data_IF_214029709791
#
_entry.id   IF_214029709791
#
_cell.length_a   1.000
_cell.length_b   1.000
_cell.length_c   1.000
_cell.angle_alpha   90.00
_cell.angle_beta   90.00
_cell.angle_gamma   90.00
#
_symmetry.space_group_name_H-M   'P 1'
#
loop_
_entity.id
_entity.type
_entity.pdbx_description
1 polymer ?
#
# COMPACT_ATOMS: atom_id res chain seq x y z
N UNK A 1 -14.04 -11.89 7.31
CA UNK A 1 -13.12 -11.46 6.83
C UNK A 1 -12.78 -12.67 5.24
N UNK A 2 -12.44 -12.06 4.03
CA UNK A 2 -12.27 -12.46 2.76
C UNK A 2 -10.77 -12.82 2.84
N UNK A 3 -10.09 -13.80 2.91
CA UNK A 3 -8.70 -14.17 2.85
C UNK A 3 -8.03 -13.98 1.06
N UNK A 4 -7.02 -13.60 0.92
CA UNK A 4 -6.20 -13.59 -0.42
C UNK A 4 -6.13 -15.63 -0.87
N UNK A 5 -6.34 -15.91 0.08
CA UNK A 5 -6.61 -17.79 -0.69
C UNK A 5 -7.63 -18.05 -0.92
N UNK A 6 -8.39 -17.45 -0.74
CA UNK A 6 -10.07 -17.70 -1.02
C UNK A 6 -10.18 -17.29 -2.36
N UNK A 7 -9.56 -16.38 -2.91
CA UNK A 7 -9.60 -15.36 -4.25
C UNK A 7 -9.81 -16.59 -5.76
N UNK A 8 -10.99 -17.01 -6.19
CA UNK A 8 -11.42 -17.42 -7.23
C UNK A 8 -10.25 -16.50 -8.41
N UNK A 9 -9.40 -17.28 -9.03
CA UNK A 9 -8.52 -16.39 -10.16
C UNK A 9 -8.98 -16.84 -11.64
N UNK A 10 -9.78 -17.21 -11.82
CA UNK A 10 -10.71 -17.94 -13.08
C UNK A 10 -11.74 -17.13 -13.17
N UNK A 11 -12.35 -16.41 -12.09
CA UNK A 11 -13.35 -15.16 -12.03
C UNK A 11 -12.64 -13.87 -11.70
N UNK A 12 -11.79 -13.67 -11.07
CA UNK A 12 -11.51 -12.25 -10.11
C UNK A 12 -10.50 -11.93 -11.20
N UNK A 13 -10.68 -10.67 -11.68
CA UNK A 13 -9.38 -10.44 -12.41
C UNK A 13 -8.15 -8.97 -12.15
N UNK A 14 -9.09 -7.85 -11.12
CA UNK A 14 -8.50 -6.90 -10.30
C UNK A 14 -8.68 -7.16 -8.70
N UNK A 15 -8.15 -6.89 -7.59
CA UNK A 15 -8.61 -6.33 -6.50
C UNK A 15 -8.54 -4.93 -6.23
N UNK A 16 -9.59 -4.69 -5.23
CA UNK A 16 -9.32 -3.56 -4.60
C UNK A 16 -8.85 -3.20 -3.51
N UNK A 17 -8.17 -2.56 -2.82
CA UNK A 17 -8.06 -2.60 -1.48
C UNK A 17 -8.47 -0.66 -0.97
N UNK A 18 -9.32 -1.21 -0.06
CA UNK A 18 -9.81 0.42 -0.03
C UNK A 18 -10.38 0.08 2.03
N UNK A 19 -9.95 1.29 2.63
CA UNK A 19 -10.42 1.37 4.06
C UNK A 19 -11.96 0.92 4.40
N UNK A 20 -12.56 0.98 5.21
CA UNK A 20 -14.08 1.15 6.24
C UNK A 20 -14.08 2.57 5.99
N UNK A 21 -15.37 2.89 5.81
CA UNK A 21 -15.77 4.13 5.91
C UNK A 21 -14.57 5.34 5.21
N UNK A 22 -14.29 6.60 5.82
CA UNK A 22 -13.83 7.99 4.84
C UNK A 22 -12.99 8.45 5.43
N UNK A 23 -12.62 8.31 6.80
CA UNK A 23 -11.37 8.92 7.62
C UNK A 23 -10.17 7.95 7.72
N UNK A 24 -9.92 6.81 7.42
CA UNK A 24 -8.70 6.03 7.53
C UNK A 24 -8.54 4.85 6.42
N UNK A 25 -7.51 4.85 5.72
CA UNK A 25 -7.29 3.84 5.23
C UNK A 25 -6.62 2.34 5.44
N UNK A 26 -5.73 2.70 6.24
CA UNK A 26 -5.00 2.53 7.51
C UNK A 26 -4.06 3.05 8.37
N UNK A 27 -4.47 3.57 9.39
CA UNK A 27 -3.79 4.25 10.28
C UNK A 27 -1.98 3.92 11.17
N UNK A 28 -1.68 2.53 10.99
CA UNK A 28 -0.73 1.93 11.37
C UNK A 28 -0.92 0.36 11.78
N UNK A 29 0.03 -0.27 12.30
CA UNK A 29 0.04 -0.60 13.24
C UNK A 29 -0.92 -0.94 14.43
N UNK A 30 -1.02 -1.68 15.75
CA UNK A 30 -1.06 -1.76 17.34
C UNK A 30 -0.32 -1.24 18.01
N UNK A 31 0.27 0.13 18.21
CA UNK A 31 1.33 0.48 18.79
C UNK A 31 1.62 -0.16 20.26
N UNK A 32 0.52 -0.16 21.00
CA UNK A 32 0.17 -0.97 22.01
C UNK A 32 0.34 -2.62 22.27
N UNK A 33 -0.13 -3.12 21.49
CA UNK A 33 0.46 -4.46 21.06
C UNK A 33 2.02 -4.58 20.62
N UNK A 34 2.62 -3.86 19.84
CA UNK A 34 4.31 -3.70 19.41
C UNK A 34 4.96 -3.49 21.10
N UNK A 35 4.48 -2.88 22.05
CA UNK A 35 5.11 -2.27 22.58
C UNK A 35 5.34 -3.14 24.07
N UNK A 36 4.66 -4.29 23.78
CA UNK A 36 4.95 -5.23 24.95
C UNK A 36 5.96 -6.62 24.27
N UNK A 37 5.74 -6.84 23.15
CA UNK A 37 6.76 -7.56 22.63
C UNK A 37 7.97 -7.95 22.90
N UNK A 38 8.45 -8.61 23.00
CA UNK A 38 10.38 -8.94 23.46
C UNK A 38 11.10 -9.05 22.28
N UNK A 39 12.12 -8.99 21.87
CA UNK A 39 13.13 -8.77 20.55
C UNK A 39 12.75 -10.14 19.46
N UNK A 40 12.34 -10.86 20.00
CA UNK A 40 12.21 -12.46 18.93
C UNK A 40 10.74 -12.08 18.52
N UNK A 41 10.23 -12.07 19.64
CA UNK A 41 8.35 -11.97 19.37
C UNK A 41 8.58 -10.66 18.01
N UNK A 42 9.02 -9.76 18.55
CA UNK A 42 9.12 -8.26 17.22
C UNK A 42 9.91 -8.85 15.99
N UNK A 43 10.85 -9.46 15.99
CA UNK A 43 11.60 -9.91 14.89
C UNK A 43 10.48 -10.83 13.85
N UNK A 44 9.94 -11.74 14.51
CA UNK A 44 8.57 -12.81 14.21
C UNK A 44 7.80 -11.59 13.68
N UNK A 45 7.09 -10.71 14.49
CA UNK A 45 5.79 -9.83 13.71
C UNK A 45 6.31 -9.01 12.60
N UNK A 46 7.41 -8.61 12.34
CA UNK A 46 8.03 -7.94 11.59
C UNK A 46 8.11 -8.98 10.38
N UNK A 47 8.52 -10.06 10.27
CA UNK A 47 8.55 -11.17 9.38
C UNK A 47 6.93 -11.42 8.92
N UNK A 48 6.14 -11.82 9.52
CA UNK A 48 4.56 -11.98 9.20
C UNK A 48 4.28 -10.89 8.66
N UNK A 49 4.58 -9.39 9.04
CA UNK A 49 3.79 -8.35 8.39
C UNK A 49 4.46 -8.63 6.55
N UNK A 50 5.90 -8.61 7.10
CA UNK A 50 7.04 -8.55 5.21
C UNK A 50 6.38 -9.56 4.42
N UNK A 51 6.02 -10.78 4.99
CA UNK A 51 5.39 -12.17 4.11
C UNK A 51 3.76 -11.84 4.00
N UNK A 52 3.34 -11.13 4.47
CA UNK A 52 2.13 -10.72 3.85
C UNK A 52 2.08 -9.63 2.95
N UNK A 53 2.72 -8.43 2.93
CA UNK A 53 2.77 -7.49 2.33
C UNK A 53 3.42 -7.79 1.08
N UNK A 54 4.40 -8.87 0.97
CA UNK A 54 4.92 -9.57 0.04
C UNK A 54 4.08 -10.47 -0.61
N UNK A 55 3.50 -11.13 0.14
CA UNK A 55 2.49 -12.15 -0.89
C UNK A 55 0.87 -10.98 -1.58
N UNK A 56 0.71 -9.49 -0.75
CA UNK A 56 -0.06 -9.07 -1.42
C UNK A 56 0.57 -8.45 -2.92
N UNK A 57 1.94 -8.23 -2.78
CA UNK A 57 2.87 -7.65 -3.84
C UNK A 57 3.08 -8.73 -5.12
N UNK A 58 3.27 -9.89 -4.49
CA UNK A 58 3.54 -11.03 -5.69
C UNK A 58 1.84 -11.90 -6.11
N UNK A 59 1.00 -11.23 -5.79
CA UNK A 59 -0.43 -11.44 -5.97
C UNK A 59 -0.84 -12.25 -7.47
N UNK A 60 -1.14 -13.06 -8.14
CA UNK A 60 -1.24 -13.33 -9.57
C UNK A 60 -2.11 -12.05 -10.09
N UNK A 61 -3.37 -11.90 -9.39
CA UNK A 61 -3.68 -10.70 -10.44
C UNK A 61 -3.07 -9.33 -9.59
N UNK A 62 -3.86 -7.86 -10.53
CA UNK A 62 -3.30 -6.61 -10.33
C UNK A 62 -4.07 -6.10 -8.92
N UNK A 63 -3.68 -5.73 -8.21
CA UNK A 63 -4.05 -4.84 -6.92
C UNK A 63 -4.08 -3.47 -6.76
N UNK A 64 -5.38 -2.95 -6.59
CA UNK A 64 -5.32 -1.41 -6.84
C UNK A 64 -5.67 -0.96 -5.06
N UNK A 65 -5.04 -0.19 -4.84
CA UNK A 65 -5.08 0.78 -3.25
C UNK A 65 -6.02 1.77 -4.00
N UNK A 66 -7.28 1.78 -3.51
CA UNK A 66 -8.08 2.85 -3.43
C UNK A 66 -8.01 3.35 -1.79
N UNK A 67 -6.86 4.77 -1.51
CA UNK A 67 -6.57 5.30 0.02
C UNK A 67 -7.05 6.45 -0.19
N UNK A 68 -8.57 6.26 0.88
CA UNK A 68 -9.35 6.86 1.05
C UNK A 68 -9.06 7.85 2.25
N UNK A 69 -7.95 8.11 2.92
CA UNK A 69 -7.85 8.70 4.03
C UNK A 69 -6.67 9.01 4.68
N UNK A 70 -6.05 8.60 6.14
CA UNK A 70 -5.03 8.53 6.48
C UNK A 70 -4.22 6.87 5.86
N UNK A 71 -2.87 7.16 5.76
CA UNK A 71 -2.31 5.99 5.69
C UNK A 71 -1.25 6.07 6.39
N UNK A 72 -0.68 5.16 7.22
CA UNK A 72 0.54 5.58 7.96
C UNK A 72 1.28 4.67 8.84
N UNK A 73 2.20 4.23 8.86
CA UNK A 73 3.54 3.73 8.79
C UNK A 73 2.61 1.98 8.14
N UNK A 74 2.67 0.87 8.89
CA UNK A 74 2.00 -0.67 7.98
C UNK A 74 0.99 0.07 7.25
N UNK A 75 0.15 1.13 7.43
CA UNK A 75 -1.35 1.41 6.80
C UNK A 75 -0.11 1.92 4.85
N UNK A 76 0.86 2.98 4.90
CA UNK A 76 1.73 2.96 4.03
C UNK A 76 2.27 2.19 3.44
N UNK A 77 2.78 1.49 3.90
CA UNK A 77 3.21 0.53 3.22
C UNK A 77 2.71 -1.01 2.70
N UNK A 78 1.08 -0.60 3.10
CA UNK A 78 0.24 -1.96 2.67
C UNK A 78 0.27 -1.00 1.39
N UNK A 79 -0.26 0.08 1.19
CA UNK A 79 -0.62 0.69 0.06
C UNK A 79 0.28 0.55 -1.24
N UNK A 80 1.91 0.55 -0.84
CA UNK A 80 2.77 0.74 -1.29
C UNK A 80 2.88 -0.86 -2.08
N UNK A 81 2.39 -1.84 -1.51
CA UNK A 81 2.37 -3.37 -2.31
C UNK A 81 1.46 -3.62 -2.79
N UNK A 82 0.98 -2.40 -3.09
CA UNK A 82 -0.55 -2.52 -4.27
C UNK A 82 0.16 -2.19 -5.63
N UNK A 83 -0.22 -2.74 -6.51
CA UNK A 83 0.23 -2.32 -8.39
C UNK A 83 0.12 -1.06 -8.16
N UNK A 84 -1.26 -0.43 -8.04
CA UNK A 84 -1.48 1.05 -8.08
C UNK A 84 -1.88 1.15 -7.21
N UNK A 85 -1.37 2.53 -7.04
CA UNK A 85 -2.08 3.77 -5.85
C UNK A 85 -2.84 5.23 -6.34
N UNK A 86 -4.13 5.33 -6.10
CA UNK A 86 -4.39 6.29 -5.95
C UNK A 86 -5.60 6.81 -5.02
N UNK A 87 -5.77 7.69 -4.64
CA UNK A 87 -5.70 8.43 -3.43
C UNK A 87 -6.90 9.67 -3.42
N UNK A 88 -7.98 9.74 -2.28
CA UNK A 88 -8.45 10.69 -2.18
C UNK A 88 -8.33 11.80 -2.01
N UNK A 89 -8.30 13.46 -2.31
CA UNK A 89 -7.61 14.71 -2.09
C UNK A 89 -7.69 14.65 -0.15
N UNK A 90 -8.39 14.20 0.82
CA UNK A 90 -8.04 13.53 2.08
C UNK A 90 -6.75 13.58 2.62
N UNK A 91 -6.50 12.30 1.32
CA UNK A 91 -5.61 11.48 1.74
C UNK A 91 -4.30 11.95 2.51
N UNK A 92 -3.58 11.09 3.34
CA UNK A 92 -2.69 11.19 3.98
C UNK A 92 -1.73 10.34 4.62
N UNK A 93 -0.51 10.25 3.88
CA UNK A 93 0.50 9.32 4.17
C UNK A 93 1.84 9.50 4.81
N UNK A 94 2.44 8.91 5.15
CA UNK A 94 3.99 9.10 5.96
C UNK A 94 4.04 7.66 6.44
N UNK A 95 5.48 7.70 6.75
CA UNK A 95 6.06 6.58 7.88
C UNK A 95 6.90 7.33 9.02
N UNK A 96 6.21 7.30 10.42
CA UNK A 96 6.31 7.89 10.83
C UNK A 96 7.49 7.13 12.31
N UNK A 97 7.52 5.96 11.71
CA UNK A 97 8.40 4.82 12.78
C UNK A 97 9.43 5.81 13.75
N UNK A 98 10.21 6.08 12.87
CA UNK A 98 11.40 6.77 13.46
C UNK A 98 10.91 8.25 14.99
N UNK A 99 9.81 8.93 14.95
CA UNK A 99 9.24 9.61 15.48
C UNK A 99 9.01 8.75 16.86
N UNK A 100 8.88 6.91 16.74
CA UNK A 100 8.76 6.00 18.16
C UNK A 100 10.14 5.34 18.18
N UNK A 101 11.27 5.45 17.73
CA UNK A 101 12.38 4.99 17.83
C UNK A 101 12.51 3.71 17.19
N UNK A 102 11.38 3.34 16.25
CA UNK A 102 11.67 2.38 15.56
C UNK A 102 12.06 2.22 13.79
N UNK A 103 12.18 1.58 13.01
CA UNK A 103 11.91 1.77 11.45
C UNK A 103 10.79 0.77 11.30
N UNK A 104 10.54 1.48 10.04
CA UNK A 104 9.35 1.04 8.91
C UNK A 104 10.04 -0.58 8.95
N UNK A 105 8.55 -1.46 9.27
CA UNK A 105 8.93 -2.89 9.29
C UNK A 105 8.68 -3.80 8.50
N UNK A 106 7.99 -3.08 7.81
CA UNK A 106 7.25 -4.13 6.91
C UNK A 106 6.97 -3.89 5.03
N UNK A 107 8.55 -3.64 5.20
CA UNK A 107 9.19 -3.62 3.49
C UNK A 107 8.91 -1.32 3.18
N UNK A 108 8.84 -0.25 4.22
CA UNK A 108 8.76 0.49 3.53
C UNK A 108 10.00 1.33 3.43
N UNK A 109 10.90 1.23 4.07
CA UNK A 109 12.26 1.57 3.39
C UNK A 109 12.84 1.34 2.18
N UNK A 110 12.22 -0.20 1.55
CA UNK A 110 12.43 -0.49 0.28
C UNK A 110 11.41 0.16 -0.84
N UNK A 111 10.22 -0.14 -0.58
CA UNK A 111 9.28 0.27 -1.49
C UNK A 111 8.85 2.05 -1.48
N UNK A 112 9.37 2.56 -0.65
CA UNK A 112 8.74 3.62 -0.21
C UNK A 112 10.10 4.43 -1.44
N UNK A 113 11.51 3.71 -1.29
CA UNK A 113 12.68 4.33 -2.22
C UNK A 113 12.62 3.98 -3.45
N UNK A 114 12.22 3.32 -3.24
CA UNK A 114 12.42 2.40 -5.19
C UNK A 114 10.78 3.53 -6.31
N UNK A 115 10.06 3.87 -4.93
CA UNK A 115 8.77 4.47 -5.78
C UNK A 115 9.19 5.72 -5.76
N UNK A 116 9.61 6.84 -5.33
CA UNK A 116 10.02 8.04 -5.00
C UNK A 116 11.38 8.20 -4.98
N UNK A 117 12.27 7.59 -5.19
CA UNK A 117 13.86 7.76 -5.32
C UNK A 117 14.47 7.97 -3.50
N UNK A 118 15.45 7.53 -4.00
CA UNK A 118 16.00 7.55 -2.29
C UNK A 118 16.00 8.45 -1.06
N UNK A 119 16.43 9.69 -2.15
CA UNK A 119 16.34 11.20 -1.74
C UNK A 119 15.28 11.41 -0.79
N UNK A 120 13.93 11.27 -1.53
CA UNK A 120 12.78 11.70 -1.08
C UNK A 120 12.40 10.51 -0.08
N UNK A 121 12.86 9.37 -0.29
CA UNK A 121 11.98 8.76 0.93
C UNK A 121 13.26 8.21 2.36
N UNK A 122 14.50 8.51 2.18
CA UNK A 122 15.20 9.12 3.32
C UNK A 122 14.69 10.14 4.04
N UNK A 123 14.54 11.79 3.12
CA UNK A 123 13.89 12.88 3.78
C UNK A 123 12.24 12.43 4.29
N UNK A 124 11.32 11.70 4.09
CA UNK A 124 10.16 11.60 5.12
C UNK A 124 10.64 10.58 5.78
N UNK A 125 11.02 9.88 5.90
CA UNK A 125 11.58 8.81 6.87
C UNK A 125 12.44 9.37 8.00
N UNK A 126 13.22 9.94 7.16
CA UNK A 126 13.74 10.58 8.89
C UNK A 126 13.14 11.66 9.40
N UNK A 127 12.58 12.39 8.80
CA UNK A 127 11.45 13.69 9.46
C UNK A 127 10.30 13.60 9.92
N UNK A 128 10.17 11.60 9.61
CA UNK A 128 8.70 11.18 10.34
C UNK A 128 7.71 12.28 9.77
N UNK A 129 7.68 13.02 8.98
CA UNK A 129 6.88 13.87 8.20
C UNK A 129 5.83 13.46 7.43
N UNK A 130 4.29 13.66 7.48
CA UNK A 130 3.19 13.23 6.54
C UNK A 130 3.34 14.35 5.70
N UNK A 131 2.68 14.04 4.82
CA UNK A 131 2.73 14.21 3.81
C UNK A 131 1.19 14.10 2.73
N UNK A 132 0.49 14.86 2.29
CA UNK A 132 -1.10 15.12 2.00
C UNK A 132 -1.24 14.97 0.33
N UNK A 133 -2.63 13.96 -0.45
CA UNK A 133 -2.40 13.91 -1.73
C UNK A 133 -1.57 14.29 -2.51
N UNK A 134 -1.54 16.02 -2.24
CA UNK A 134 -1.24 16.77 -3.91
C UNK A 134 0.48 16.06 -3.96
N UNK A 135 1.26 16.02 -2.52
CA UNK A 135 2.59 16.30 -2.61
C UNK A 135 2.63 14.43 -2.83
N UNK A 136 1.85 13.41 -2.52
CA UNK A 136 1.99 11.91 -3.22
C UNK A 136 2.14 12.18 -4.49
N UNK A 137 1.26 12.62 -5.36
CA UNK A 137 0.76 13.23 -6.66
C UNK A 137 2.31 13.13 -6.96
N UNK A 138 2.94 14.40 -6.54
CA UNK A 138 3.98 15.36 -7.52
C UNK A 138 5.27 14.08 -7.55
N UNK A 139 5.47 13.64 -6.32
CA UNK A 139 6.38 12.73 -6.06
C UNK A 139 6.47 11.13 -6.38
N UNK A 140 5.48 10.84 -7.06
CA UNK A 140 4.95 9.57 -8.12
C UNK A 140 4.90 8.32 -6.60
N UNK A 141 4.31 8.68 -5.30
CA UNK A 141 3.87 7.83 -4.49
C UNK A 141 2.77 7.52 -4.71
N UNK A 142 1.57 8.19 -5.56
CA UNK A 142 0.67 7.73 -5.80
C UNK A 142 0.04 8.07 -7.35
N UNK A 143 -0.47 7.01 -8.08
CA UNK A 143 -0.81 7.81 -9.79
C UNK A 143 -2.31 8.53 -9.74
N UNK A 144 -2.92 8.76 -8.99
CA UNK A 144 -4.00 10.08 -9.02
C UNK A 144 -4.52 10.08 -7.94
N UNK A 145 -5.17 11.47 -8.49
CA UNK A 145 -6.02 11.96 -6.52
C UNK A 145 -7.11 12.28 -7.42
N UNK A 146 -8.41 11.89 -6.58
CA UNK A 146 -9.63 12.15 -6.97
C UNK A 146 -10.69 13.03 -5.65
N UNK A 147 -11.71 13.53 -5.57
CA UNK A 147 -12.41 13.41 -4.81
C UNK A 147 -13.00 12.88 -3.81
N UNK A 148 -13.15 12.72 -2.82
CA UNK A 148 -13.32 11.60 -1.74
C UNK A 148 -14.45 10.46 -2.38
N UNK A 149 -15.74 11.22 -3.04
CA UNK A 149 -17.03 10.27 -3.42
C UNK A 149 -16.56 9.96 -4.69
N UNK A 150 -15.56 9.91 -5.34
CA UNK A 150 -15.37 9.35 -6.57
C UNK A 150 -14.30 8.55 -7.19
N UNK A 151 -13.43 8.67 -5.69
CA UNK A 151 -12.04 7.29 -5.43
C UNK A 151 -12.33 6.23 -5.60
N UNK A 152 -13.63 5.46 -5.14
CA UNK A 152 -14.37 4.09 -5.46
C UNK A 152 -14.47 3.73 -6.64
N UNK A 153 -15.37 4.66 -7.41
CA UNK A 153 -16.34 4.76 -8.71
C UNK A 153 -14.80 4.71 -9.86
N UNK A 154 -13.18 5.69 -9.32
CA UNK A 154 -12.57 5.71 -10.25
C UNK A 154 -11.19 4.43 -9.84
N UNK A 155 -11.69 3.95 -8.82
CA UNK A 155 -11.08 2.64 -8.97
C UNK A 155 -11.68 1.09 -9.54
N UNK A 156 -13.13 1.38 -9.17
CA UNK A 156 -13.51 0.28 -10.05
C UNK A 156 -13.42 0.60 -11.60
N UNK A 157 -13.72 2.10 -12.41
CA UNK A 157 -13.41 2.17 -13.27
C UNK A 157 -11.96 1.44 -14.19
N UNK A 158 -11.18 2.14 -13.48
CA UNK A 158 -10.02 1.26 -13.43
C UNK A 158 -9.48 -0.28 -13.39
N UNK A 159 -10.25 -0.67 -12.18
CA UNK A 159 -10.45 -2.74 -12.29
C UNK A 159 -11.12 -2.67 -13.60
N UNK A 160 -12.15 -2.51 -14.30
CA UNK A 160 -13.26 -2.84 -15.23
C UNK A 160 -12.59 -2.61 -16.79
N UNK A 161 -11.54 -1.63 -16.61
CA UNK A 161 -10.85 -1.23 -17.76
C UNK A 161 -8.93 -2.60 -17.77
N UNK A 162 -9.09 -2.79 -16.44
CA UNK A 162 -7.93 -3.60 -16.52
C UNK A 162 -8.40 -5.37 -16.88
N UNK A 163 -10.22 -5.80 -16.62
CA UNK A 163 -10.98 -6.63 -16.86
C UNK A 163 -10.95 -7.07 -18.02
N UNK A 164 -10.92 -6.02 -18.68
CA UNK A 164 -11.40 -6.05 -20.54
C UNK A 164 -10.02 -6.79 -20.68
N UNK A 165 -8.75 -6.86 -20.40
CA UNK A 165 -7.93 -7.03 -21.82
C UNK A 165 -7.38 -9.23 -21.41
N UNK A 166 -6.46 -9.74 -21.56
CA UNK A 166 -6.20 -10.89 -21.97
C UNK A 166 -5.48 -10.60 -20.53
N UNK A 167 -6.17 -12.25 -19.49
CA UNK A 167 -5.62 -12.15 -18.26
C UNK A 167 -4.71 -12.86 -18.10
N UNK A 168 -3.82 -14.07 -18.86
CA UNK A 168 -2.38 -14.29 -18.98
C UNK A 168 -1.61 -12.69 -19.25
N UNK A 169 -1.99 -12.17 -20.05
CA UNK A 169 -1.43 -11.39 -20.74
C UNK A 169 -0.53 -10.73 -19.21
N UNK A 170 -1.54 -9.96 -19.02
CA UNK A 170 -1.37 -8.91 -17.86
C UNK A 170 -0.79 -9.72 -16.63
N UNK A 171 -0.91 -11.22 -15.73
CA UNK A 171 -0.48 -11.73 -14.70
C UNK A 171 0.79 -11.82 -15.29
N UNK A 172 1.56 -11.39 -16.57
CA UNK A 172 2.98 -12.11 -16.81
C UNK A 172 3.50 -10.75 -16.73
N UNK A 173 2.75 -9.60 -17.34
CA UNK A 173 3.61 -7.98 -17.10
C UNK A 173 3.93 -7.79 -15.79
N UNK A 174 2.75 -7.88 -14.90
CA UNK A 174 3.19 -7.73 -13.27
C UNK A 174 4.01 -8.56 -12.85
N UNK A 175 4.37 -10.05 -12.99
CA UNK A 175 5.24 -10.79 -12.75
C UNK A 175 6.57 -10.58 -13.49
N UNK A 176 6.75 -10.17 -14.98
CA UNK A 176 7.52 -9.18 -15.73
C UNK A 176 8.72 -8.20 -15.13
N UNK A 177 7.55 -7.04 -14.22
CA UNK A 177 7.70 -5.86 -13.94
C UNK A 177 8.24 -6.13 -12.41
N UNK A 178 7.61 -6.96 -11.64
CA UNK A 178 8.05 -7.12 -9.80
C UNK A 178 9.27 -8.00 -10.51
N UNK A 179 9.93 -9.06 -11.24
CA UNK A 179 11.20 -9.24 -11.06
C UNK A 179 12.26 -9.09 -11.98
N UNK A 180 11.74 -7.63 -12.64
CA UNK A 180 13.06 -6.87 -13.18
C UNK A 180 13.53 -5.65 -12.18
#
# INVERSE_FOLDING_TARGET
PISLDSVDLDQVRCLILTGAGQKSFVAGADIAEMSTLTKAEGEAFGKKGNDVFRKLETFPIPVIAAVNGFALGGGCEISMSCDIRICSENAVFGQPEVGLGITPGFGGTQRLARLVGAGMAKQLIYTARNIKAPEAFRIGLVNAVYPQEELLPAAEKMAAGIAKNAPIAVRNCKKAINDG
#
